data_IF_659253449636
#
_entry.id   IF_659253449636
#
_cell.length_a   1.000
_cell.length_b   1.000
_cell.length_c   1.000
_cell.angle_alpha   90.00
_cell.angle_beta   90.00
_cell.angle_gamma   90.00
#
_symmetry.space_group_name_H-M   'P 1'
#
loop_
_entity.id
_entity.type
_entity.pdbx_description
1 polymer ?
#
# COMPACT_ATOMS: atom_id res chain seq x y z
N UNK A 1 1.26 23.45 0.45
CA UNK A 1 2.51 23.45 1.46
C UNK A 1 2.09 21.39 1.72
N UNK A 2 3.37 20.56 1.17
CA UNK A 2 3.22 19.34 1.93
C UNK A 2 3.95 18.70 3.58
N UNK A 3 3.19 18.23 4.26
CA UNK A 3 3.54 18.08 5.45
C UNK A 3 3.44 16.51 5.48
N UNK A 4 4.58 16.30 6.15
CA UNK A 4 5.30 15.00 6.91
C UNK A 4 5.11 15.02 8.57
N UNK A 5 4.62 13.50 8.83
CA UNK A 5 4.61 13.53 10.14
C UNK A 5 5.05 11.91 10.46
N UNK A 6 5.32 11.66 11.97
CA UNK A 6 6.03 10.39 11.95
C UNK A 6 4.90 10.23 13.64
N UNK A 7 4.64 9.00 13.59
CA UNK A 7 4.10 8.62 15.10
C UNK A 7 4.32 6.93 15.09
N UNK A 8 4.64 6.35 15.99
CA UNK A 8 4.42 4.90 16.24
C UNK A 8 3.15 3.87 15.81
N UNK A 9 3.62 2.92 15.18
CA UNK A 9 2.73 2.58 14.79
C UNK A 9 1.96 1.21 15.50
N UNK A 10 0.86 0.89 15.42
CA UNK A 10 0.34 -0.13 15.97
C UNK A 10 -0.67 -1.22 15.84
N UNK A 11 -1.04 -2.35 15.90
CA UNK A 11 -2.30 -3.07 15.70
C UNK A 11 -2.92 -3.18 16.90
N UNK A 12 -4.10 -2.91 16.89
CA UNK A 12 -5.16 -3.23 18.43
C UNK A 12 -4.45 -1.79 18.92
N UNK A 13 -5.49 -1.88 20.14
CA UNK A 13 -5.02 -0.81 21.17
C UNK A 13 -3.63 -0.36 21.99
N UNK A 14 -2.95 0.17 21.20
CA UNK A 14 -2.07 0.51 22.41
C UNK A 14 -1.65 2.42 23.24
N UNK A 15 -1.25 2.88 23.97
CA UNK A 15 -0.68 4.04 24.47
C UNK A 15 0.65 4.41 23.66
N UNK A 16 0.51 5.49 23.04
CA UNK A 16 1.61 6.18 22.06
C UNK A 16 1.89 6.77 23.20
N UNK A 17 3.21 6.66 23.08
CA UNK A 17 4.12 7.13 23.89
C UNK A 17 4.60 8.56 23.72
N UNK A 18 4.97 9.00 22.68
CA UNK A 18 5.24 9.99 21.61
C UNK A 18 6.53 9.94 21.53
N UNK A 19 7.25 8.61 21.06
CA UNK A 19 8.24 8.23 20.69
C UNK A 19 8.43 8.37 19.04
N UNK A 20 9.86 9.38 18.85
CA UNK A 20 10.14 10.10 17.74
C UNK A 20 11.61 8.81 17.07
N UNK A 21 11.65 9.10 15.61
CA UNK A 21 12.63 8.09 14.89
C UNK A 21 13.56 9.17 14.03
N UNK A 22 14.64 8.64 13.59
CA UNK A 22 15.55 9.60 12.98
C UNK A 22 14.91 8.53 11.62
N UNK A 23 14.16 8.83 10.56
CA UNK A 23 13.34 8.01 9.52
C UNK A 23 14.34 8.56 8.22
N UNK A 24 14.62 7.47 7.99
CA UNK A 24 15.76 8.18 5.99
C UNK A 24 14.23 8.43 5.46
N UNK A 25 13.84 9.24 4.61
CA UNK A 25 12.87 9.24 3.52
C UNK A 25 12.95 8.53 2.28
N UNK A 26 14.51 8.42 1.95
CA UNK A 26 14.87 7.73 0.76
C UNK A 26 13.23 7.89 -0.22
N UNK A 27 13.35 9.18 -0.90
CA UNK A 27 12.87 9.73 -1.77
C UNK A 27 12.90 9.67 -3.28
N UNK A 28 12.01 9.51 -4.03
CA UNK A 28 12.43 9.93 -5.69
C UNK A 28 12.22 11.64 -5.98
N UNK A 29 11.99 12.35 -5.26
CA UNK A 29 11.96 13.59 -5.58
C UNK A 29 13.34 14.29 -4.83
N UNK A 30 13.28 15.03 -5.75
CA UNK A 30 15.01 16.47 -4.98
C UNK A 30 14.08 17.71 -4.36
N UNK A 31 14.42 17.80 -3.27
CA UNK A 31 14.27 19.09 -2.68
C UNK A 31 13.73 18.71 -1.15
N UNK A 32 13.25 17.62 -0.56
CA UNK A 32 12.98 17.14 0.37
C UNK A 32 13.96 16.95 1.27
N UNK A 33 14.39 17.06 2.67
CA UNK A 33 14.96 16.50 3.56
C UNK A 33 15.27 14.46 3.49
N UNK A 34 16.74 14.89 3.71
CA UNK A 34 16.77 13.22 3.57
C UNK A 34 16.30 12.09 5.00
N UNK A 35 16.03 13.12 6.25
CA UNK A 35 15.78 12.01 6.98
C UNK A 35 14.21 13.24 7.72
N UNK A 36 13.21 12.49 8.06
CA UNK A 36 12.65 13.25 8.99
C UNK A 36 12.68 12.42 10.29
N UNK A 37 13.31 14.29 11.79
CA UNK A 37 13.67 13.53 13.20
C UNK A 37 12.82 14.34 13.94
N UNK A 38 11.90 15.06 13.28
CA UNK A 38 10.86 15.39 14.26
C UNK A 38 9.76 14.80 14.49
N UNK A 39 8.30 15.21 14.86
CA UNK A 39 7.24 14.50 14.80
C UNK A 39 6.18 15.18 13.42
N UNK A 40 6.66 16.34 13.46
CA UNK A 40 6.01 17.08 12.40
C UNK A 40 6.87 17.92 11.15
N UNK A 41 7.36 18.30 9.88
CA UNK A 41 7.53 19.17 9.29
C UNK A 41 6.27 19.16 8.26
N UNK A 42 6.27 21.00 7.71
CA UNK A 42 5.83 21.49 6.82
C UNK A 42 6.67 21.85 5.69
N UNK A 43 6.78 21.37 4.14
CA UNK A 43 7.71 21.97 3.74
C UNK A 43 6.36 22.77 2.88
N UNK A 44 6.77 24.05 2.06
CA UNK A 44 6.31 25.00 1.13
C UNK A 44 6.52 24.62 -0.11
N UNK A 45 5.71 25.73 -0.73
CA UNK A 45 5.54 25.38 -1.96
C UNK A 45 5.53 23.97 -2.71
N UNK A 46 4.72 23.09 -2.34
CA UNK A 46 4.46 22.03 -2.85
C UNK A 46 4.02 21.81 -4.29
N UNK A 47 3.55 22.86 -4.91
CA UNK A 47 3.00 22.82 -6.56
C UNK A 47 4.39 23.44 -7.14
N UNK A 48 4.94 24.07 -6.74
CA UNK A 48 6.52 24.04 -7.22
C UNK A 48 7.68 23.24 -7.21
N UNK A 49 7.61 22.37 -6.25
CA UNK A 49 8.53 20.82 -5.85
C UNK A 49 7.82 19.55 -6.50
N UNK A 50 6.33 19.79 -6.63
CA UNK A 50 5.50 18.71 -7.61
C UNK A 50 6.21 19.05 -9.59
N UNK A 51 6.31 20.10 -9.53
CA UNK A 51 6.89 20.68 -10.54
C UNK A 51 8.16 20.35 -11.79
N UNK A 52 9.47 20.75 -10.43
CA UNK A 52 10.53 20.52 -10.53
C UNK A 52 10.88 19.33 -10.16
N UNK A 53 10.19 17.52 -10.10
CA UNK A 53 10.24 16.14 -9.50
C UNK A 53 9.04 15.64 -11.22
N UNK A 54 9.89 14.42 -11.68
CA UNK A 54 8.89 13.76 -12.29
C UNK A 54 7.92 12.57 -11.55
N UNK A 55 6.63 12.53 -11.51
CA UNK A 55 5.86 11.10 -11.12
C UNK A 55 5.67 11.69 -9.72
N UNK A 56 4.59 10.71 -9.17
CA UNK A 56 4.10 11.00 -7.58
C UNK A 56 5.22 10.77 -6.77
N UNK A 57 5.05 11.39 -5.46
CA UNK A 57 5.63 11.48 -4.58
C UNK A 57 5.96 10.02 -4.18
N UNK A 58 7.04 9.11 -3.73
CA UNK A 58 7.48 7.82 -2.92
C UNK A 58 8.64 8.10 -2.25
N UNK A 59 8.15 7.77 -0.71
CA UNK A 59 8.98 7.88 0.24
C UNK A 59 9.35 5.92 0.20
N UNK A 60 10.79 5.87 0.97
CA UNK A 60 11.33 4.51 1.14
C UNK A 60 11.59 4.15 -0.44
N UNK A 61 12.08 4.52 -1.53
CA UNK A 61 11.79 3.90 -2.83
C UNK A 61 12.43 2.79 -3.64
N UNK A 62 13.78 2.36 -2.05
CA UNK A 62 14.29 1.31 -2.12
C UNK A 62 14.04 0.12 -1.36
N UNK A 63 12.66 0.18 -0.45
CA UNK A 63 12.84 -0.54 0.84
C UNK A 63 13.55 -0.92 1.71
N UNK A 64 14.49 -0.03 1.58
CA UNK A 64 15.20 -0.23 2.97
C UNK A 64 15.44 0.22 4.25
N UNK A 65 14.47 0.98 4.22
CA UNK A 65 13.88 1.54 5.68
C UNK A 65 12.83 0.85 6.24
N UNK A 66 12.48 1.13 7.20
CA UNK A 66 11.36 -0.21 8.34
C UNK A 66 10.54 0.64 8.89
N UNK A 67 9.51 1.47 7.79
CA UNK A 67 8.82 2.19 8.38
C UNK A 67 7.32 2.13 7.52
N UNK A 68 6.33 2.70 7.35
CA UNK A 68 5.45 2.57 6.72
C UNK A 68 4.70 3.96 6.32
N UNK A 69 4.16 3.96 5.48
CA UNK A 69 3.86 5.21 4.80
C UNK A 69 2.41 5.02 4.54
N UNK A 70 1.62 6.55 5.23
CA UNK A 70 0.01 6.30 4.94
C UNK A 70 0.27 7.35 4.52
N UNK A 71 0.47 7.54 2.76
CA UNK A 71 -0.34 8.64 2.16
C UNK A 71 -1.79 8.87 1.82
N UNK A 72 -1.90 10.57 1.90
CA UNK A 72 -3.07 10.99 1.77
C UNK A 72 -3.89 11.89 0.72
N UNK A 73 -4.97 12.16 0.88
CA UNK A 73 -5.67 13.03 -0.52
C UNK A 73 -4.89 12.63 -1.76
N UNK A 74 -4.59 13.86 -2.39
CA UNK A 74 -3.90 14.20 -3.72
C UNK A 74 -2.52 13.36 -3.63
N UNK A 75 -1.97 12.94 -2.70
CA UNK A 75 -0.64 12.32 -2.63
C UNK A 75 -1.13 10.46 -3.20
N UNK A 76 -2.41 10.06 -2.51
CA UNK A 76 -2.57 8.67 -2.71
C UNK A 76 -2.91 8.48 -4.04
N UNK A 77 -3.71 9.51 -4.43
CA UNK A 77 -4.49 9.39 -5.85
C UNK A 77 -3.19 9.71 -6.79
N UNK A 78 -2.28 10.53 -6.88
CA UNK A 78 -1.16 10.49 -8.01
C UNK A 78 -0.21 8.87 -7.96
N UNK A 79 -0.16 8.45 -6.37
CA UNK A 79 0.68 7.78 -6.37
C UNK A 79 0.01 6.27 -7.31
N UNK A 80 -1.82 6.27 -7.07
CA UNK A 80 -2.59 4.90 -7.79
C UNK A 80 -2.16 5.44 -9.11
N UNK A 81 -2.49 6.29 -9.40
CA UNK A 81 -3.09 6.83 -10.80
C UNK A 81 -1.45 6.16 -11.62
N UNK A 82 -0.40 6.00 -11.03
CA UNK A 82 0.91 5.46 -11.75
C UNK A 82 1.21 4.26 -11.09
N UNK A 83 0.47 3.30 -10.13
CA UNK A 83 0.51 2.11 -9.64
C UNK A 83 1.26 1.27 -11.12
N UNK A 84 0.45 1.09 -11.84
CA UNK A 84 0.48 0.01 -13.10
C UNK A 84 1.73 0.41 -13.92
N UNK A 85 2.85 1.39 -13.57
CA UNK A 85 3.82 1.61 -14.07
C UNK A 85 5.06 1.20 -13.40
N UNK A 86 5.02 0.85 -11.85
CA UNK A 86 5.38 1.18 -10.24
C UNK A 86 6.25 -0.40 -10.90
N UNK A 87 7.97 -0.78 -10.81
CA UNK A 87 7.94 -2.78 -10.17
C UNK A 87 7.95 -2.87 -9.26
N UNK A 88 7.76 -4.32 -9.54
CA UNK A 88 7.13 -5.01 -8.87
C UNK A 88 7.71 -4.83 -7.08
N UNK A 89 9.00 -4.73 -6.15
CA UNK A 89 9.08 -4.02 -5.14
C UNK A 89 8.19 -3.03 -4.66
N UNK A 90 7.68 -2.12 -5.61
CA UNK A 90 7.35 -0.80 -4.80
C UNK A 90 5.69 -1.22 -4.93
N UNK A 91 5.40 -1.68 -6.12
CA UNK A 91 3.35 -2.33 -5.64
C UNK A 91 3.30 -3.51 -4.67
N UNK A 92 4.41 -4.05 -4.47
CA UNK A 92 4.46 -5.25 -3.44
C UNK A 92 4.41 -4.21 -1.74
N UNK A 93 5.50 -3.51 -1.80
CA UNK A 93 5.64 -2.11 -0.61
C UNK A 93 4.13 -1.48 -0.31
N UNK A 94 3.64 -0.91 -1.64
CA UNK A 94 2.23 -0.39 -1.18
C UNK A 94 1.30 -1.23 -0.94
N UNK A 95 1.53 -2.40 -1.42
CA UNK A 95 0.11 -3.50 -1.04
C UNK A 95 0.25 -3.90 0.80
N UNK A 96 1.74 -4.11 1.18
CA UNK A 96 1.78 -4.24 2.52
C UNK A 96 1.21 -3.74 3.78
N UNK A 97 1.85 -1.78 2.89
CA UNK A 97 1.84 -1.39 3.67
C UNK A 97 0.42 -0.89 3.81
N UNK A 98 -0.60 -0.40 2.84
CA UNK A 98 -1.97 -0.43 2.59
C UNK A 98 -2.91 -1.51 3.75
N UNK A 99 -2.26 -2.77 3.61
CA UNK A 99 -2.95 -3.99 4.29
C UNK A 99 -2.74 -3.50 5.54
N UNK A 100 -1.33 -3.26 6.23
CA UNK A 100 -1.09 -2.81 7.58
C UNK A 100 -1.58 -2.06 7.77
N UNK A 101 -2.10 -0.67 7.08
CA UNK A 101 -2.64 0.41 7.64
C UNK A 101 -4.54 -0.08 7.76
N UNK A 102 -5.06 -1.49 7.17
CA UNK A 102 -6.08 -1.32 7.44
C UNK A 102 -6.33 -2.32 8.55
N UNK A 103 -5.07 -3.45 8.82
CA UNK A 103 -5.30 -4.03 9.86
C UNK A 103 -5.49 -3.63 11.45
N UNK A 104 -4.87 -2.27 10.89
CA UNK A 104 -4.46 -0.77 12.63
C UNK A 104 -6.08 -0.37 12.63
N UNK A 105 -6.63 -0.01 11.93
CA UNK A 105 -7.93 0.51 11.72
C UNK A 105 -8.01 1.90 10.96
N UNK A 106 -6.62 2.17 10.48
CA UNK A 106 -6.62 3.87 10.16
C UNK A 106 -7.25 3.81 8.82
N UNK A 107 -6.95 2.89 8.36
CA UNK A 107 -8.34 2.63 6.32
C UNK A 107 -9.11 1.59 6.80
N UNK A 108 -10.49 1.91 5.92
CA UNK A 108 -10.76 0.90 5.55
C UNK A 108 -10.28 -0.37 4.49
N UNK A 109 -10.65 -1.56 5.54
CA UNK A 109 -10.57 -2.99 4.54
C UNK A 109 -11.34 -2.69 2.92
N UNK A 110 -12.33 -1.96 3.10
CA UNK A 110 -12.84 -2.04 2.02
C UNK A 110 -12.12 -1.06 0.78
N UNK A 111 -11.50 -0.28 1.03
CA UNK A 111 -10.61 0.42 0.18
C UNK A 111 -8.96 -0.29 -0.86
N UNK A 112 -8.95 -1.67 0.20
CA UNK A 112 -7.97 -2.63 -0.41
C UNK A 112 -8.21 -2.94 -1.58
N UNK A 113 -10.02 -3.60 -1.92
CA UNK A 113 -10.28 -3.97 -3.01
C UNK A 113 -10.10 -3.22 -4.60
N UNK A 114 -10.08 -1.75 -4.41
CA UNK A 114 -9.73 -1.39 -5.54
C UNK A 114 -7.99 -1.34 -6.11
N UNK A 115 -7.84 -1.48 -4.63
CA UNK A 115 -5.79 -1.60 -4.75
C UNK A 115 -5.67 -3.04 -5.46
N UNK A 116 -6.36 -4.36 -4.91
CA UNK A 116 -6.65 -5.28 -5.94
C UNK A 116 -7.01 -5.26 -7.49
N UNK A 117 -7.65 -4.75 -7.95
CA UNK A 117 -8.30 -4.54 -9.41
C UNK A 117 -6.88 -4.17 -9.82
N UNK A 118 -6.11 -3.04 -9.27
CA UNK A 118 -4.56 -2.80 -10.29
C UNK A 118 -4.07 -3.69 -10.13
N UNK A 119 -3.49 -4.74 -9.43
CA UNK A 119 -3.01 -5.70 -9.42
C UNK A 119 -3.55 -7.28 -10.05
N UNK A 120 -4.98 -7.25 -10.65
CA UNK A 120 -5.11 -8.29 -11.29
C UNK A 120 -4.88 -9.06 -12.24
N UNK A 121 -3.77 -8.52 -13.20
CA UNK A 121 -2.85 -8.96 -14.69
C UNK A 121 -1.84 -9.31 -13.50
N UNK A 122 -1.35 -8.79 -12.15
CA UNK A 122 0.21 -9.22 -12.21
C UNK A 122 0.58 -11.07 -12.19
N UNK A 123 1.75 -11.46 -12.70
CA UNK A 123 1.98 -12.60 -12.56
C UNK A 123 3.09 -13.03 -11.56
N UNK A 124 3.56 -11.93 -10.83
CA UNK A 124 4.37 -12.11 -9.88
C UNK A 124 4.06 -12.90 -8.63
N UNK A 125 4.37 -14.32 -8.39
CA UNK A 125 4.12 -15.01 -6.95
C UNK A 125 4.11 -14.10 -5.74
N UNK A 126 4.72 -13.21 -5.78
CA UNK A 126 4.88 -12.02 -4.61
C UNK A 126 3.74 -11.05 -4.20
N UNK A 127 3.15 -10.81 -5.63
CA UNK A 127 2.17 -10.43 -5.23
C UNK A 127 0.81 -10.90 -5.48
N UNK A 128 0.90 -11.98 -6.18
CA UNK A 128 -0.34 -13.13 -5.92
C UNK A 128 -0.04 -13.62 -4.32
N UNK A 129 0.72 -13.68 -3.57
CA UNK A 129 1.17 -14.13 -2.12
C UNK A 129 0.22 -12.81 -1.38
N UNK A 130 0.67 -11.26 -1.66
CA UNK A 130 0.12 -10.01 -1.04
C UNK A 130 -1.40 -9.88 -1.51
N UNK A 131 -2.36 -10.28 -2.38
CA UNK A 131 -3.76 -10.64 -3.03
C UNK A 131 -4.29 -11.49 -1.85
N UNK A 132 -4.03 -12.98 -1.82
CA UNK A 132 -4.35 -13.27 -0.95
C UNK A 132 -4.33 -12.79 0.73
N UNK A 133 -3.39 -12.42 1.73
CA UNK A 133 -3.51 -11.98 2.27
C UNK A 133 -3.86 -10.82 2.64
N UNK A 134 -4.30 -10.15 1.80
CA UNK A 134 -5.56 -8.81 1.75
C UNK A 134 -6.81 -9.49 1.54
N UNK A 135 -7.01 -10.18 0.72
CA UNK A 135 -8.46 -11.17 0.80
C UNK A 135 -8.95 -12.10 2.09
N UNK A 136 -7.54 -12.88 2.88
CA UNK A 136 -7.68 -13.60 3.72
C UNK A 136 -8.37 -12.48 5.16
N UNK A 137 -7.40 -11.47 5.00
CA UNK A 137 -8.22 -10.53 5.99
C UNK A 137 -10.08 -9.57 5.64
N UNK A 138 -10.16 -9.79 4.25
CA UNK A 138 -11.39 -9.01 4.47
C UNK A 138 -12.45 -10.18 4.35
N UNK A 139 -11.93 -11.18 4.43
CA UNK A 139 -12.95 -12.72 4.60
C UNK A 139 -13.51 -12.27 6.41
N UNK A 140 -12.62 -11.83 6.75
CA UNK A 140 -12.93 -12.00 8.45
C UNK A 140 -14.31 -11.14 8.97
N UNK A 141 -14.21 -10.22 7.74
CA UNK A 141 -16.14 -9.39 7.63
C UNK A 141 -17.19 -9.64 6.97
N UNK A 142 -16.72 -10.89 6.58
CA UNK A 142 -18.06 -11.61 5.45
C UNK A 142 -18.87 -13.04 6.59
N UNK A 143 -20.13 -12.90 6.77
CA UNK A 143 -20.68 -14.20 7.16
C UNK A 143 -21.16 -14.91 6.16
N UNK A 144 -20.69 -15.88 6.79
CA UNK A 144 -21.15 -17.02 5.92
C UNK A 144 -22.67 -17.38 5.38
N UNK A 145 -23.30 -17.92 4.14
CA UNK A 145 -24.92 -17.81 3.32
C UNK A 145 -25.08 -16.19 3.23
N UNK A 146 -24.08 -15.50 2.98
CA UNK A 146 -24.79 -14.46 2.98
C UNK A 146 -24.36 -13.57 1.39
N UNK A 147 -25.16 -12.76 0.86
CA UNK A 147 -24.71 -12.00 -0.39
C UNK A 147 -23.28 -11.56 -0.20
N UNK A 148 -22.64 -10.74 0.94
CA UNK A 148 -21.68 -10.82 0.81
C UNK A 148 -20.49 -11.88 0.22
N UNK A 149 -20.51 -13.15 0.60
CA UNK A 149 -20.04 -14.08 0.55
C UNK A 149 -20.34 -14.41 -0.83
N UNK A 150 -21.07 -14.06 -1.59
CA UNK A 150 -21.43 -14.52 -3.06
C UNK A 150 -20.07 -13.93 -3.79
N UNK A 151 -20.20 -12.55 -3.58
CA UNK A 151 -19.36 -11.28 -4.25
C UNK A 151 -17.70 -11.37 -4.16
N UNK A 152 -17.97 -11.62 -2.46
CA UNK A 152 -16.44 -12.41 -2.06
C UNK A 152 -15.77 -13.41 -2.72
N UNK A 153 -16.64 -14.54 -3.24
CA UNK A 153 -16.01 -15.75 -4.23
C UNK A 153 -16.18 -15.27 -5.15
N UNK A 154 -16.98 -14.47 -6.03
CA UNK A 154 -16.25 -13.66 -7.38
C UNK A 154 -15.39 -12.97 -7.56
N UNK A 155 -14.99 -12.11 -6.12
CA UNK A 155 -13.65 -11.06 -6.00
C UNK A 155 -12.53 -11.83 -6.12
N UNK A 156 -12.92 -13.12 -5.48
CA UNK A 156 -11.50 -14.42 -5.23
C UNK A 156 -11.25 -14.52 -6.42
N UNK A 157 -12.18 -14.91 -6.95
CA UNK A 157 -11.81 -16.01 -8.48
C UNK A 157 -11.46 -15.02 -9.49
N UNK A 158 -11.87 -13.95 -9.84
CA UNK A 158 -11.39 -13.13 -10.66
C UNK A 158 -9.97 -12.46 -10.37
N UNK A 159 -9.33 -12.28 -9.31
CA UNK A 159 -8.06 -12.01 -8.92
C UNK A 159 -6.81 -13.40 -9.05
N UNK A 160 -7.36 -14.41 -9.18
CA UNK A 160 -6.46 -15.64 -9.67
C UNK A 160 -6.88 -16.25 -10.90
N UNK A 161 -8.03 -15.89 -11.68
CA UNK A 161 -8.21 -16.86 -12.61
C UNK A 161 -6.99 -16.71 -13.66
N UNK A 162 -6.31 -16.05 -14.32
CA UNK A 162 -5.29 -16.24 -14.74
C UNK A 162 -4.27 -16.99 -14.70
N UNK A 163 -3.85 -16.71 -13.01
CA UNK A 163 -3.06 -17.89 -12.51
C UNK A 163 -3.08 -19.05 -12.60
N UNK A 164 -4.47 -19.52 -11.86
CA UNK A 164 -5.11 -20.98 -12.50
C UNK A 164 -5.17 -21.13 -14.09
N UNK A 165 -5.47 -20.47 -14.45
CA UNK A 165 -5.14 -20.67 -16.43
C UNK A 165 -4.31 -20.99 -16.97
N UNK A 166 -3.05 -20.16 -16.50
CA UNK A 166 -1.64 -20.51 -16.55
C UNK A 166 -0.92 -21.72 -16.19
N UNK A 167 -1.15 -21.67 -14.31
CA UNK A 167 -0.51 -22.76 -13.89
C UNK A 167 -1.36 -24.13 -14.61
N UNK A 168 -3.23 -24.21 -14.21
CA UNK A 168 -3.31 -25.60 -14.13
C UNK A 168 -3.64 -26.49 -13.02
N UNK A 169 -4.13 -27.36 -12.55
CA UNK A 169 -4.37 -28.39 -12.29
C UNK A 169 -3.08 -29.21 -11.89
N UNK A 170 -2.85 -29.75 -13.55
CA UNK A 170 -1.82 -30.94 -13.59
C UNK A 170 -0.39 -30.55 -13.53
N UNK A 171 0.23 -31.64 -13.46
CA UNK A 171 1.63 -31.63 -12.37
C UNK A 171 2.49 -30.82 -14.15
N UNK A 172 2.93 -30.40 -14.06
CA UNK A 172 4.03 -29.98 -14.99
C UNK A 172 4.89 -30.67 -15.09
N UNK A 173 5.65 -31.53 -16.31
CA UNK A 173 6.69 -32.09 -16.25
C UNK A 173 7.98 -31.36 -16.15
#
# INVERSE_FOLDING_TARGET
TLILSQKQFFIGEHEDKGRLWEIPLNTNWKGLPDTLSEERIEIPNYSQLAAENNGALRLNTANTAHYITDYQGQLLDQLLEEFANLDTVSKLQILQERRLLAESGRISYASLVALLDLVEKEESFLIAQAKSQILAGLKRFIDEDTEAEVHYKALVRRQFQNDFERLGFDAKD
#
